data_IF_443304038385
#
_entry.id   IF_443304038385
#
_cell.length_a   1.000
_cell.length_b   1.000
_cell.length_c   1.000
_cell.angle_alpha   90.00
_cell.angle_beta   90.00
_cell.angle_gamma   90.00
#
_symmetry.space_group_name_H-M   'P 1'
#
loop_
_entity.id
_entity.type
_entity.pdbx_description
1 polymer ?
#
# COMPACT_ATOMS: atom_id res chain seq x y z
N UNK A 1 16.01 -19.42 16.39
CA UNK A 1 16.85 -20.39 15.45
C UNK A 1 17.40 -19.65 14.56
N UNK A 2 18.24 -19.26 14.36
CA UNK A 2 19.53 -18.92 12.60
C UNK A 2 18.68 -18.44 10.97
N UNK A 3 18.26 -17.40 10.54
CA UNK A 3 17.58 -16.78 9.42
C UNK A 3 19.63 -17.79 8.31
N UNK A 4 19.30 -18.70 7.93
CA UNK A 4 20.55 -19.25 6.89
C UNK A 4 20.18 -17.78 5.53
N UNK A 5 21.32 -17.21 4.46
CA UNK A 5 21.22 -16.50 3.31
C UNK A 5 20.25 -17.38 2.56
N UNK A 6 19.45 -16.76 2.10
CA UNK A 6 19.29 -18.16 0.44
C UNK A 6 18.11 -18.13 -0.15
N UNK A 7 17.26 -16.97 0.20
CA UNK A 7 16.17 -17.07 -0.45
C UNK A 7 16.14 -15.74 -1.35
N UNK A 8 15.94 -15.79 -2.66
CA UNK A 8 15.79 -15.03 -3.97
C UNK A 8 14.43 -14.50 -3.91
N UNK A 9 13.19 -13.81 -2.68
CA UNK A 9 12.42 -13.51 -3.17
C UNK A 9 12.00 -12.50 -3.82
N UNK A 10 11.38 -12.75 -4.58
CA UNK A 10 10.45 -12.16 -5.97
C UNK A 10 11.86 -11.56 -6.98
N UNK A 11 12.43 -11.95 -7.77
CA UNK A 11 12.94 -11.36 -9.01
C UNK A 11 12.14 -10.44 -10.06
N UNK A 12 11.70 -9.41 -9.89
CA UNK A 12 11.41 -8.63 -10.80
C UNK A 12 11.92 -9.01 -12.10
N UNK A 13 11.45 -8.93 -13.17
CA UNK A 13 12.49 -8.71 -14.60
C UNK A 13 12.67 -8.05 -14.50
N UNK A 14 14.30 -7.91 -15.22
CA UNK A 14 14.78 -6.56 -15.04
C UNK A 14 14.87 -5.94 -16.57
N UNK A 15 14.16 -5.00 -16.29
CA UNK A 15 14.09 -3.99 -17.17
C UNK A 15 15.34 -4.28 -17.99
N UNK A 16 15.86 -4.38 -19.14
CA UNK A 16 16.95 -4.45 -19.96
C UNK A 16 16.17 -3.24 -20.86
N UNK A 17 17.24 -2.62 -20.35
CA UNK A 17 17.42 -0.82 -21.05
C UNK A 17 16.19 -0.76 -21.97
N UNK A 18 15.58 0.87 -21.32
CA UNK A 18 15.05 2.09 -22.31
C UNK A 18 14.61 3.31 -20.85
N UNK A 19 15.23 4.52 -21.03
CA UNK A 19 14.94 5.55 -20.56
C UNK A 19 13.86 5.28 -18.98
N UNK A 20 14.50 5.34 -17.75
CA UNK A 20 14.08 4.71 -16.32
C UNK A 20 13.18 6.29 -16.12
N UNK A 21 11.71 5.72 -16.48
CA UNK A 21 10.50 6.17 -16.25
C UNK A 21 10.70 6.86 -14.56
N UNK A 22 11.45 8.01 -14.49
CA UNK A 22 10.81 8.75 -13.17
C UNK A 22 9.89 9.28 -12.58
N UNK A 23 8.96 9.15 -12.99
CA UNK A 23 7.24 8.55 -12.86
C UNK A 23 6.29 7.60 -12.85
N UNK A 24 5.80 6.71 -11.73
CA UNK A 24 5.11 5.58 -12.33
C UNK A 24 3.70 6.11 -12.36
N UNK A 25 3.23 7.23 -11.69
CA UNK A 25 1.45 7.48 -11.46
C UNK A 25 1.71 9.16 -11.76
N UNK A 26 1.15 9.89 -12.51
CA UNK A 26 0.89 11.37 -12.46
C UNK A 26 -0.87 11.40 -12.41
N UNK A 27 -1.26 12.04 -11.65
CA UNK A 27 -2.63 12.72 -11.62
C UNK A 27 -2.53 14.48 -11.62
N UNK A 28 -2.98 14.97 -12.92
CA UNK A 28 -2.99 16.33 -12.63
C UNK A 28 -4.43 17.06 -12.86
N UNK A 29 -4.75 17.84 -12.05
CA UNK A 29 -5.97 18.85 -11.96
C UNK A 29 -7.16 17.91 -12.03
N UNK A 30 -7.23 16.79 -11.12
CA UNK A 30 -8.33 15.71 -11.07
C UNK A 30 -9.42 16.10 -10.72
N UNK A 31 -10.79 16.14 -11.27
CA UNK A 31 -12.10 16.35 -10.55
C UNK A 31 -12.94 14.99 -11.02
N UNK A 32 -13.67 14.47 -9.80
CA UNK A 32 -14.55 13.91 -9.51
C UNK A 32 -15.66 14.38 -8.63
N UNK A 33 -16.89 14.05 -9.59
CA UNK A 33 -18.63 14.16 -8.85
C UNK A 33 -19.29 12.62 -8.91
N UNK A 34 -20.08 13.00 -7.86
CA UNK A 34 -21.26 11.78 -7.86
C UNK A 34 -22.55 12.69 -7.39
N UNK A 35 -22.97 12.53 -8.76
CA UNK A 35 -24.94 13.19 -8.58
C UNK A 35 -23.72 15.41 -8.41
N UNK A 36 -24.54 15.77 -7.60
CA UNK A 36 -23.83 17.28 -7.01
C UNK A 36 -22.70 17.04 -6.06
N UNK A 37 -21.91 16.07 -5.41
CA UNK A 37 -21.16 16.11 -4.43
C UNK A 37 -19.99 15.74 -5.05
N UNK A 38 -19.00 17.21 -5.10
CA UNK A 38 -17.89 16.89 -5.95
C UNK A 38 -17.02 16.21 -4.77
N UNK A 39 -16.24 15.09 -5.18
CA UNK A 39 -15.50 14.56 -4.45
C UNK A 39 -14.28 14.57 -4.29
N UNK A 40 -13.41 15.18 -5.60
CA UNK A 40 -12.14 15.37 -6.12
C UNK A 40 -11.71 16.68 -6.83
N UNK A 41 -11.61 17.79 -6.16
CA UNK A 41 -11.38 18.97 -6.42
C UNK A 41 -10.27 19.60 -7.20
N UNK A 42 -9.87 19.60 -8.47
CA UNK A 42 -8.38 19.48 -8.76
C UNK A 42 -6.72 18.64 -8.12
N UNK A 43 -7.51 17.59 -7.87
CA UNK A 43 -6.71 16.33 -7.00
C UNK A 43 -5.33 16.44 -8.02
N UNK A 44 -4.17 16.95 -7.39
CA UNK A 44 -2.85 16.35 -7.99
C UNK A 44 -1.93 15.48 -7.42
N UNK A 45 -1.65 14.20 -7.95
CA UNK A 45 -0.86 13.02 -7.32
C UNK A 45 0.60 13.04 -7.88
N UNK A 46 1.45 12.51 -7.70
CA UNK A 46 2.48 11.78 -8.60
C UNK A 46 3.20 10.88 -7.33
N UNK A 47 3.98 9.89 -8.21
CA UNK A 47 3.96 8.41 -7.66
C UNK A 47 5.56 8.42 -8.42
N UNK A 48 7.03 8.58 -7.50
CA UNK A 48 7.93 7.68 -7.87
C UNK A 48 8.18 6.26 -8.46
N UNK A 49 8.64 6.08 -9.47
CA UNK A 49 8.84 4.63 -9.47
C UNK A 49 10.12 3.75 -8.25
N UNK A 50 9.85 2.83 -7.68
CA UNK A 50 10.01 2.05 -6.84
C UNK A 50 10.03 3.04 -5.63
N UNK A 51 9.03 4.10 -5.34
CA UNK A 51 8.33 4.40 -4.02
C UNK A 51 7.28 4.17 -3.54
N UNK A 52 7.54 3.66 -2.22
CA UNK A 52 5.77 3.81 -1.77
C UNK A 52 5.31 5.00 -1.30
N UNK A 53 4.53 5.62 -1.79
CA UNK A 53 3.63 6.81 -1.45
C UNK A 53 2.65 6.61 -0.93
N UNK A 54 2.28 6.86 0.45
CA UNK A 54 1.32 7.05 1.26
C UNK A 54 -0.03 8.04 1.18
N UNK A 55 -1.22 7.81 0.70
CA UNK A 55 -2.29 8.69 0.58
C UNK A 55 -3.06 8.60 1.87
N UNK A 56 -2.41 9.77 2.85
CA UNK A 56 -3.11 9.96 4.09
C UNK A 56 -4.22 10.91 4.10
N UNK A 57 -5.31 10.08 5.08
CA UNK A 57 -6.58 11.48 5.57
C UNK A 57 -7.60 10.46 5.96
N UNK A 58 -8.72 11.60 6.60
CA UNK A 58 -10.15 11.36 7.35
C UNK A 58 -10.50 10.03 6.17
N UNK A 59 -11.62 9.18 6.86
CA UNK A 59 -12.62 8.80 6.27
C UNK A 59 -13.55 9.80 5.34
N UNK A 60 -13.97 9.51 4.18
CA UNK A 60 -14.65 10.21 3.24
C UNK A 60 -13.89 11.32 2.42
N UNK A 61 -12.67 11.03 2.48
CA UNK A 61 -12.26 12.65 1.88
C UNK A 61 -11.72 12.19 0.83
N UNK A 62 -12.39 11.15 -0.01
CA UNK A 62 -11.77 10.55 -1.44
C UNK A 62 -10.62 9.42 -1.92
N UNK A 63 -9.92 8.93 -0.60
CA UNK A 63 -9.00 8.12 -0.93
C UNK A 63 -9.39 6.69 -1.57
N UNK A 64 -10.67 6.38 -1.69
CA UNK A 64 -10.91 4.96 -2.14
C UNK A 64 -11.63 5.37 -3.54
N UNK A 65 -11.77 6.30 -4.02
CA UNK A 65 -11.88 7.20 -4.87
C UNK A 65 -10.97 7.42 -6.05
N UNK A 66 -9.57 8.08 -5.20
CA UNK A 66 -8.45 8.02 -5.67
C UNK A 66 -7.71 6.63 -6.40
N UNK A 67 -7.99 5.46 -6.03
CA UNK A 67 -7.68 4.48 -5.80
C UNK A 67 -8.46 3.72 -7.27
N UNK A 68 -9.60 4.28 -6.56
CA UNK A 68 -10.55 3.31 -8.31
C UNK A 68 -10.63 3.70 -9.82
N UNK A 69 -9.96 5.25 -9.45
CA UNK A 69 -9.26 5.94 -10.61
C UNK A 69 -8.29 5.24 -11.32
N UNK A 70 -7.16 5.29 -10.28
CA UNK A 70 -5.97 4.46 -10.79
C UNK A 70 -6.01 3.00 -10.87
N UNK A 71 -7.08 2.72 -10.84
CA UNK A 71 -6.97 1.16 -10.85
C UNK A 71 -8.15 0.61 -12.36
N UNK A 72 -8.59 2.05 -13.18
CA UNK A 72 -9.49 2.18 -14.20
C UNK A 72 -10.55 1.48 -13.86
N UNK A 73 -11.19 1.57 -12.52
CA UNK A 73 -12.43 1.14 -12.07
C UNK A 73 -13.16 2.15 -12.38
N UNK A 74 -12.83 3.72 -11.97
CA UNK A 74 -13.68 4.43 -11.96
C UNK A 74 -12.96 5.59 -13.28
N UNK A 75 -13.51 6.15 -13.85
CA UNK A 75 -13.15 7.37 -14.66
C UNK A 75 -13.12 8.89 -14.38
N UNK A 76 -12.37 9.50 -13.91
CA UNK A 76 -12.50 10.70 -13.60
C UNK A 76 -13.10 11.87 -14.57
N UNK A 77 -13.64 12.97 -14.22
CA UNK A 77 -15.02 13.69 -15.00
C UNK A 77 -13.83 14.59 -15.36
N UNK A 78 -12.84 15.79 -15.03
CA UNK A 78 -12.17 16.39 -15.87
C UNK A 78 -10.32 15.77 -15.20
N UNK A 79 -9.44 16.52 -16.42
CA UNK A 79 -7.90 16.37 -15.43
C UNK A 79 -7.62 15.06 -16.11
N UNK A 80 -6.05 14.63 -16.03
CA UNK A 80 -5.33 13.80 -16.44
C UNK A 80 -4.69 13.31 -15.79
N UNK A 81 -4.88 11.26 -16.09
CA UNK A 81 -3.64 10.35 -14.87
C UNK A 81 -3.35 9.84 -16.10
N UNK A 82 -1.82 9.57 -16.11
CA UNK A 82 -1.07 8.82 -16.33
C UNK A 82 -0.16 7.97 -15.37
N UNK A 83 -0.41 6.03 -16.17
CA UNK A 83 -0.21 5.45 -15.48
C UNK A 83 1.28 4.49 -15.95
N UNK A 84 2.14 4.61 -15.34
CA UNK A 84 3.35 3.96 -16.29
C UNK A 84 3.18 4.07 -17.66
N UNK A 85 3.39 5.50 -17.30
CA UNK A 85 3.50 6.54 -19.02
C UNK A 85 2.55 6.60 -20.04
N UNK A 86 1.05 5.85 -19.37
CA UNK A 86 0.44 5.37 -20.11
C UNK A 86 -0.79 6.41 -19.78
N UNK A 87 -1.90 7.13 -20.77
CA UNK A 87 -3.01 7.70 -20.69
C UNK A 87 -3.94 6.97 -19.79
N UNK A 88 -4.36 6.64 -18.75
CA UNK A 88 -5.54 5.78 -18.35
C UNK A 88 -6.91 5.46 -19.19
N UNK A 89 -7.29 6.32 -19.25
CA UNK A 89 -8.42 6.12 -20.57
C UNK A 89 -7.81 5.68 -21.73
N UNK A 90 -6.63 5.06 -22.37
CA UNK A 90 -6.29 4.55 -23.07
C UNK A 90 -4.85 3.28 -22.63
N UNK A 91 -5.46 2.94 -21.91
CA UNK A 91 -4.46 1.73 -20.88
C UNK A 91 -4.59 0.70 -22.09
N UNK A 92 -2.99 0.20 -22.37
CA UNK A 92 -2.95 -0.97 -22.96
C UNK A 92 -2.80 -2.34 -22.31
N UNK A 93 -3.02 -3.38 -22.78
CA UNK A 93 -3.16 -4.33 -21.79
C UNK A 93 -2.25 -4.87 -21.39
N UNK A 94 -0.60 -4.48 -21.39
CA UNK A 94 0.79 -4.88 -20.84
C UNK A 94 0.82 -4.33 -20.05
N UNK A 95 -0.07 -2.42 -19.87
CA UNK A 95 0.00 -2.08 -18.59
C UNK A 95 -1.08 -2.38 -17.78
N UNK A 96 -2.04 -2.43 -17.84
CA UNK A 96 -3.32 -2.67 -17.07
C UNK A 96 -2.97 -4.02 -16.37
N UNK A 97 -2.62 -5.46 -17.30
CA UNK A 97 -1.61 -6.76 -16.37
C UNK A 97 -0.76 -5.96 -15.62
N UNK A 98 0.08 -5.29 -15.18
CA UNK A 98 1.41 -4.40 -14.59
C UNK A 98 0.66 -3.99 -13.13
N UNK A 99 -0.44 -4.02 -13.10
CA UNK A 99 -0.96 -3.59 -11.98
C UNK A 99 -2.12 -4.76 -10.94
N UNK A 100 -1.63 -4.21 -10.08
CA UNK A 100 -1.70 -4.80 -9.05
C UNK A 100 -2.88 -4.52 -8.33
N UNK A 101 -3.86 -4.56 -7.52
CA UNK A 101 -4.86 -4.06 -6.10
C UNK A 101 -5.22 -4.73 -4.77
N UNK A 102 -4.60 -4.69 -4.38
CA UNK A 102 -5.36 -5.05 -2.74
C UNK A 102 -6.86 -3.98 -2.19
N UNK A 103 -7.58 -4.52 -2.13
CA UNK A 103 -8.78 -4.17 -1.60
C UNK A 103 -9.16 -3.94 -0.31
N UNK A 104 -9.80 -2.98 0.54
CA UNK A 104 -9.70 -2.64 1.69
C UNK A 104 -10.49 -4.04 2.46
N UNK A 105 -11.38 -4.77 1.81
CA UNK A 105 -12.26 -6.12 2.02
C UNK A 105 -11.74 -7.10 0.87
N UNK A 106 -11.42 -8.17 1.52
CA UNK A 106 -10.31 -9.16 1.42
C UNK A 106 -11.45 -9.41 0.04
N UNK A 107 -10.74 -10.10 -1.61
CA UNK A 107 -11.60 -10.60 -2.71
C UNK A 107 -11.15 -12.26 -2.53
N UNK A 108 -11.42 -12.84 -1.99
CA UNK A 108 -11.03 -14.38 -1.57
C UNK A 108 -12.53 -15.03 -1.70
N UNK A 109 -12.01 -16.35 -2.21
CA UNK A 109 -13.39 -17.33 -2.28
C UNK A 109 -13.53 -17.79 -1.24
N UNK A 110 -13.78 -18.18 -0.22
CA UNK A 110 -14.25 -18.73 1.19
C UNK A 110 -13.61 -20.44 0.90
N UNK A 111 -14.61 -20.74 0.28
CA UNK A 111 -14.57 -22.33 -0.10
C UNK A 111 -13.36 -22.91 -0.74
N UNK A 112 -12.57 -22.18 -1.18
CA UNK A 112 -11.44 -22.53 -1.88
C UNK A 112 -9.92 -22.61 -1.04
N UNK A 113 -8.87 -23.12 -1.12
CA UNK A 113 -7.60 -23.51 -0.75
C UNK A 113 -7.16 -22.29 -0.89
N UNK A 114 -6.25 -21.76 -0.11
CA UNK A 114 -5.06 -21.08 -0.76
C UNK A 114 -4.35 -20.93 -1.98
N UNK A 115 -4.09 -22.38 -2.50
CA UNK A 115 -3.54 -22.47 -3.56
C UNK A 115 -4.38 -22.13 -4.57
N UNK A 116 -5.58 -22.66 -4.71
CA UNK A 116 -6.68 -22.32 -5.78
C UNK A 116 -7.25 -21.25 -5.61
N UNK A 117 -7.27 -20.41 -4.71
CA UNK A 117 -7.26 -19.06 -4.45
C UNK A 117 -6.27 -18.34 -5.90
N UNK A 118 -4.65 -18.38 -5.68
CA UNK A 118 -3.81 -18.20 -6.36
C UNK A 118 -4.27 -18.62 -7.43
N UNK A 119 -4.27 -19.90 -8.17
CA UNK A 119 -4.55 -20.48 -9.57
C UNK A 119 -5.49 -19.97 -10.25
N UNK A 120 -6.70 -19.31 -8.87
CA UNK A 120 -7.72 -18.93 -9.73
C UNK A 120 -7.61 -17.77 -10.38
N UNK A 121 -7.05 -16.70 -9.87
CA UNK A 121 -6.47 -15.34 -9.96
C UNK A 121 -5.37 -15.33 -11.15
N UNK A 122 -4.51 -16.16 -11.04
CA UNK A 122 -3.43 -16.71 -12.02
C UNK A 122 -3.96 -16.67 -13.36
N UNK A 123 -5.04 -18.09 -13.50
CA UNK A 123 -5.69 -17.88 -15.09
C UNK A 123 -6.65 -16.71 -15.40
N UNK A 124 -7.21 -16.11 -14.24
CA UNK A 124 -7.32 -14.79 -14.59
C UNK A 124 -6.75 -13.68 -14.70
N UNK A 125 -5.38 -13.60 -14.86
CA UNK A 125 -4.54 -13.04 -15.59
C UNK A 125 -3.79 -13.12 -16.72
N UNK A 126 -4.35 -14.39 -17.01
CA UNK A 126 -4.02 -15.17 -18.44
C UNK A 126 -2.62 -15.92 -18.56
N UNK A 127 -2.34 -16.17 -17.38
CA UNK A 127 -0.87 -16.87 -17.39
C UNK A 127 -1.23 -17.79 -17.64
N UNK A 128 -0.04 -19.14 -18.64
CA UNK A 128 -0.10 -20.32 -18.97
C UNK A 128 -0.39 -21.60 -17.65
N UNK A 129 -0.30 -22.65 -18.28
CA UNK A 129 -0.58 -23.55 -17.06
C UNK A 129 0.46 -23.71 -16.21
N UNK A 130 1.87 -24.00 -17.03
CA UNK A 130 3.20 -23.99 -16.40
C UNK A 130 3.52 -22.68 -15.64
N UNK A 131 3.33 -21.48 -15.82
CA UNK A 131 3.98 -20.47 -15.29
C UNK A 131 2.68 -20.26 -13.83
N UNK A 132 1.21 -20.58 -13.91
CA UNK A 132 0.10 -20.62 -12.57
C UNK A 132 1.26 -21.20 -11.60
N UNK A 133 1.23 -23.09 -12.70
CA UNK A 133 2.23 -23.72 -11.29
C UNK A 133 2.96 -22.67 -10.72
N UNK A 134 4.10 -22.42 -11.46
CA UNK A 134 5.58 -22.14 -10.61
C UNK A 134 4.81 -20.85 -9.78
N UNK A 135 4.06 -19.45 -10.21
CA UNK A 135 3.88 -18.42 -9.57
C UNK A 135 3.09 -19.34 -8.08
N UNK A 136 2.30 -19.61 -8.29
CA UNK A 136 1.08 -20.36 -7.33
C UNK A 136 2.66 -20.90 -6.05
N UNK A 137 3.26 -22.20 -6.86
CA UNK A 137 4.22 -22.20 -5.73
C UNK A 137 5.45 -21.03 -5.06
N UNK A 138 5.63 -20.15 -5.88
CA UNK A 138 5.97 -19.29 -5.59
C UNK A 138 5.89 -18.15 -4.21
N UNK A 139 4.50 -18.02 -4.93
CA UNK A 139 3.63 -17.23 -3.54
C UNK A 139 2.95 -17.94 -1.95
N UNK A 140 3.20 -18.95 -2.38
CA UNK A 140 2.61 -20.37 -1.34
C UNK A 140 4.25 -19.93 -0.26
N UNK A 141 4.59 -20.21 -0.89
CA UNK A 141 6.11 -20.15 -0.21
C UNK A 141 6.72 -18.47 0.59
N UNK A 142 6.87 -17.77 -0.58
CA UNK A 142 7.04 -16.35 -0.24
C UNK A 142 6.14 -16.07 1.40
N UNK A 143 4.86 -16.05 1.00
CA UNK A 143 3.88 -16.11 1.83
C UNK A 143 3.53 -16.66 2.84
N UNK A 144 4.62 -17.72 2.97
CA UNK A 144 4.12 -18.98 4.23
C UNK A 144 3.04 -19.33 4.57
N UNK A 145 2.35 -19.69 3.40
CA UNK A 145 0.98 -20.29 3.26
C UNK A 145 0.99 -21.97 2.96
N UNK A 146 2.13 -22.50 2.96
CA UNK A 146 2.30 -23.77 3.38
C UNK A 146 1.72 -24.35 4.37
N UNK A 147 1.68 -23.96 5.76
CA UNK A 147 0.92 -24.83 6.70
C UNK A 147 -0.55 -25.15 6.70
N UNK A 148 -1.05 -24.19 5.55
CA UNK A 148 -2.77 -23.93 5.34
C UNK A 148 -2.78 -24.86 4.24
N UNK A 149 -1.98 -25.88 3.35
CA UNK A 149 -1.99 -25.71 2.19
C UNK A 149 -3.29 -27.12 2.00
N UNK A 150 -3.99 -27.68 3.45
CA UNK A 150 -5.24 -28.36 3.43
C UNK A 150 -6.37 -27.82 4.04
N UNK A 151 -5.88 -26.22 4.55
CA UNK A 151 -7.04 -25.81 4.84
C UNK A 151 -8.24 -24.23 4.39
N UNK A 152 -9.55 -24.74 4.29
CA UNK A 152 -10.18 -23.51 3.25
C UNK A 152 -10.13 -22.14 4.02
N UNK A 153 -9.88 -21.13 2.50
CA UNK A 153 -9.72 -19.83 2.85
C UNK A 153 -10.70 -19.16 4.33
N UNK A 154 -12.13 -19.57 4.07
CA UNK A 154 -13.06 -18.96 5.40
C UNK A 154 -12.55 -19.14 6.70
N UNK A 155 -12.14 -20.34 7.26
CA UNK A 155 -11.41 -20.90 8.38
C UNK A 155 -10.44 -20.57 8.80
N UNK A 156 -9.22 -19.73 7.79
CA UNK A 156 -7.98 -18.77 8.31
C UNK A 156 -8.65 -18.07 9.06
N UNK A 157 -7.63 -17.11 9.91
CA UNK A 157 -8.06 -15.90 10.84
C UNK A 157 -7.58 -14.35 9.68
N UNK A 158 -7.98 -13.17 10.43
CA UNK A 158 -8.04 -12.35 9.26
C UNK A 158 -6.37 -11.83 8.44
N UNK A 159 -6.20 -12.49 9.66
CA UNK A 159 -4.86 -12.09 9.38
C UNK A 159 -3.80 -12.70 8.32
N UNK A 160 -4.19 -13.99 8.47
CA UNK A 160 -3.91 -14.94 7.04
C UNK A 160 -4.67 -14.72 5.94
N UNK A 161 -5.68 -14.33 5.80
CA UNK A 161 -6.56 -14.13 4.81
C UNK A 161 -6.55 -12.73 4.22
N UNK A 162 -5.60 -11.48 5.10
CA UNK A 162 -5.09 -10.43 4.51
C UNK A 162 -3.65 -10.70 3.88
N UNK A 163 -2.70 -11.85 4.64
CA UNK A 163 -1.62 -11.88 4.16
C UNK A 163 -1.76 -13.13 2.46
N UNK A 164 -2.79 -13.81 2.40
CA UNK A 164 -3.50 -14.23 0.90
C UNK A 164 -3.93 -13.16 0.34
N UNK A 165 -4.81 -12.32 0.77
CA UNK A 165 -5.31 -11.30 -0.49
C UNK A 165 -3.96 -10.30 -1.17
N UNK A 166 -2.77 -10.22 -0.20
CA UNK A 166 -2.07 -9.31 -0.70
C UNK A 166 -0.88 -10.60 -1.48
N UNK A 167 -0.86 -11.60 -1.30
CA UNK A 167 -0.26 -12.67 -2.14
C UNK A 167 -1.00 -12.76 -3.80
N UNK A 168 -2.69 -13.02 -3.71
CA UNK A 168 -3.48 -12.63 -4.85
C UNK A 168 -2.96 -11.52 -5.93
N UNK A 169 -3.21 -10.31 -4.98
CA UNK A 169 -2.72 -8.97 -5.94
C UNK A 169 -1.28 -9.21 -5.96
N UNK A 170 -0.43 -10.16 -5.98
CA UNK A 170 1.10 -10.14 -6.58
C UNK A 170 1.31 -11.09 -8.12
N UNK A 171 -0.22 -11.85 -7.88
CA UNK A 171 0.15 -13.15 -9.24
C UNK A 171 0.44 -12.52 -10.54
N UNK A 172 0.46 -11.63 -11.05
CA UNK A 172 0.63 -10.79 -11.75
C UNK A 172 1.63 -10.19 -12.15
N UNK A 173 3.00 -10.61 -11.14
CA UNK A 173 3.75 -9.75 -10.98
C UNK A 173 3.67 -8.16 -11.23
N UNK A 174 2.82 -7.20 -10.67
CA UNK A 174 2.67 -6.17 -10.87
C UNK A 174 4.15 -5.03 -10.75
N UNK A 175 4.05 -3.92 -11.52
CA UNK A 175 5.00 -2.81 -11.39
C UNK A 175 4.79 -2.10 -10.39
N UNK A 176 2.92 -1.96 -10.39
CA UNK A 176 2.62 -0.83 -9.48
C UNK A 176 1.15 -1.59 -8.61
N UNK A 177 1.23 -1.19 -7.48
CA UNK A 177 0.29 -2.32 -6.46
C UNK A 177 -0.16 -0.75 -5.87
N UNK A 178 -1.75 -1.39 -5.62
CA UNK A 178 -2.25 -0.36 -5.20
C UNK A 178 -2.93 -1.41 -3.83
N UNK A 179 -2.63 -0.58 -2.56
CA UNK A 179 -2.88 -1.31 -1.19
C UNK A 179 -3.87 -0.65 -0.56
N UNK A 180 -5.32 -0.59 -0.46
CA UNK A 180 -6.30 -0.05 0.29
C UNK A 180 -6.40 -1.00 1.72
N UNK A 181 -5.86 0.29 2.49
CA UNK A 181 -5.98 -0.19 3.83
C UNK A 181 -5.38 -1.36 4.45
N UNK A 182 -4.48 -2.00 3.53
CA UNK A 182 -4.06 -3.72 4.21
C UNK A 182 -3.82 -3.80 5.28
N UNK A 183 -4.12 -3.22 6.33
CA UNK A 183 -3.71 -4.01 7.36
C UNK A 183 -4.33 -3.48 8.74
N UNK A 184 -5.85 -2.56 8.42
CA UNK A 184 -6.59 -1.92 9.22
C UNK A 184 -7.50 -3.54 10.09
N UNK A 185 -7.36 -4.49 9.88
CA UNK A 185 -8.76 -5.49 10.14
C UNK A 185 -7.42 -6.50 11.22
N UNK A 186 -6.45 -6.24 10.86
CA UNK A 186 -5.43 -7.44 11.28
C UNK A 186 -4.95 -7.05 12.92
N UNK A 187 -4.53 -7.97 13.36
CA UNK A 187 -3.96 -7.96 14.95
C UNK A 187 -2.55 -6.93 14.89
N UNK A 188 -1.76 -6.96 15.73
CA UNK A 188 -0.81 -6.15 16.17
C UNK A 188 0.77 -7.14 15.28
N UNK A 189 0.74 -8.56 15.38
CA UNK A 189 1.76 -9.31 15.18
C UNK A 189 1.33 -9.62 13.48
N UNK A 190 0.37 -10.14 13.38
CA UNK A 190 -0.17 -9.74 11.76
C UNK A 190 0.05 -8.45 10.97
N UNK A 191 -0.05 -7.22 11.46
CA UNK A 191 0.71 -6.14 10.86
C UNK A 191 1.82 -6.11 10.77
N UNK A 192 2.32 -6.63 11.31
CA UNK A 192 3.84 -6.08 11.76
C UNK A 192 4.70 -7.19 10.77
N UNK A 193 4.36 -8.42 10.35
CA UNK A 193 4.86 -9.54 9.42
C UNK A 193 3.87 -9.07 7.66
N UNK A 194 2.65 -8.13 7.71
CA UNK A 194 2.53 -7.80 6.73
C UNK A 194 3.27 -6.46 6.16
N UNK A 195 3.85 -5.73 6.97
CA UNK A 195 4.94 -4.56 6.74
C UNK A 195 6.23 -5.52 6.45
N UNK A 196 6.92 -6.50 6.76
CA UNK A 196 8.04 -6.68 5.92
C UNK A 196 7.61 -7.16 5.19
N UNK A 197 6.43 -7.89 4.58
CA UNK A 197 6.40 -8.23 2.90
C UNK A 197 6.08 -7.38 1.88
N UNK A 198 5.79 -6.04 2.66
CA UNK A 198 5.27 -4.84 1.56
C UNK A 198 6.92 -3.94 1.20
N UNK A 199 7.54 -4.32 2.75
CA UNK A 199 9.31 -3.71 2.71
C UNK A 199 9.66 -4.50 1.28
N UNK A 200 9.77 -5.74 1.64
CA UNK A 200 10.15 -6.43 0.27
C UNK A 200 10.03 -6.44 -0.80
N UNK A 201 8.61 -6.08 -1.07
CA UNK A 201 8.31 -5.58 -2.57
C UNK A 201 8.67 -4.35 -3.18
N UNK A 202 8.46 -3.45 -2.23
CA UNK A 202 9.97 -2.49 -2.68
C UNK A 202 11.42 -2.58 -2.98
N UNK A 203 11.72 -3.64 -2.17
CA UNK A 203 13.16 -3.66 -2.27
C UNK A 203 13.44 -4.59 -3.49
N UNK A 204 12.07 -5.42 -4.07
CA UNK A 204 12.19 -5.93 -5.74
C UNK A 204 11.84 -4.94 -6.69
N UNK A 205 11.69 -3.38 -6.23
CA UNK A 205 11.34 -2.36 -7.26
C UNK A 205 10.26 -2.32 -7.59
N UNK A 206 9.33 -2.69 -6.56
CA UNK A 206 7.31 -2.45 -6.94
C UNK A 206 7.17 -1.37 -6.37
N UNK A 207 6.74 -0.16 -7.14
CA UNK A 207 5.74 0.89 -6.96
C UNK A 207 4.89 1.05 -6.18
N UNK A 208 4.75 1.57 -5.29
CA UNK A 208 3.44 1.30 -3.72
C UNK A 208 2.52 2.42 -3.97
N UNK A 209 1.17 2.54 -4.23
CA UNK A 209 0.34 4.12 -3.81
C UNK A 209 -0.38 2.93 -2.40
N UNK A 210 -0.40 3.30 -1.33
CA UNK A 210 -1.20 2.50 0.24
C UNK A 210 -1.86 3.47 0.49
N UNK A 211 -3.20 3.35 0.84
CA UNK A 211 -3.81 4.02 1.76
C UNK A 211 -4.16 3.77 3.21
N UNK A 212 -3.52 4.76 4.11
CA UNK A 212 -3.95 4.33 5.45
C UNK A 212 -4.45 5.42 6.28
N UNK A 213 -4.98 5.01 7.33
CA UNK A 213 -5.39 5.99 8.16
C UNK A 213 -4.64 6.10 9.70
N UNK A 214 -3.64 5.06 9.86
CA UNK A 214 -2.76 4.92 10.76
C UNK A 214 -1.12 4.99 10.61
N UNK A 215 -1.21 6.36 11.20
CA UNK A 215 0.37 7.22 11.20
C UNK A 215 1.48 6.54 11.48
N UNK A 216 1.62 4.88 12.62
CA UNK A 216 2.66 4.46 12.67
C UNK A 216 3.17 3.37 11.25
N UNK A 217 1.60 3.07 10.26
CA UNK A 217 2.07 2.40 9.22
C UNK A 217 3.02 3.16 7.87
N UNK A 218 2.33 4.60 7.90
CA UNK A 218 2.65 5.33 7.38
C UNK A 218 4.31 5.83 7.13
N UNK A 219 4.49 5.95 8.30
CA UNK A 219 5.99 6.00 9.21
C UNK A 219 7.01 4.91 8.91
N UNK A 220 6.10 3.85 8.95
CA UNK A 220 7.43 2.83 8.63
C UNK A 220 7.47 1.96 7.57
N UNK A 221 6.57 2.44 6.57
CA UNK A 221 6.00 1.36 4.80
C UNK A 221 6.77 2.81 4.18
N UNK A 222 6.06 4.25 4.05
CA UNK A 222 6.48 5.09 2.92
C UNK A 222 7.71 6.07 2.78
N UNK A 223 8.08 6.03 1.94
CA UNK A 223 9.09 6.94 1.52
C UNK A 223 8.58 8.33 2.04
N UNK A 224 7.47 8.48 1.18
CA UNK A 224 6.85 9.84 1.36
C UNK A 224 5.20 10.25 1.72
N UNK A 225 4.28 10.73 2.20
CA UNK A 225 3.67 10.80 2.09
C UNK A 225 2.39 12.05 1.92
N UNK A 226 1.51 11.83 1.19
CA UNK A 226 0.42 13.40 0.63
C UNK A 226 -0.81 12.97 1.76
N UNK A 227 -1.41 13.95 2.13
CA UNK A 227 -2.01 14.01 3.23
C UNK A 227 -3.32 14.71 2.29
N UNK A 228 -4.36 14.12 2.12
CA UNK A 228 -5.89 14.22 2.10
C UNK A 228 -6.85 15.07 2.24
N UNK A 229 -7.32 15.97 2.29
CA UNK A 229 -8.40 16.64 2.41
C UNK A 229 -9.38 17.06 1.87
N UNK A 230 -10.38 17.06 2.19
CA UNK A 230 -11.72 17.59 1.35
C UNK A 230 -11.60 17.89 -0.21
N UNK A 231 -10.78 16.03 -0.49
CA UNK A 231 -10.75 15.94 -2.12
C UNK A 231 -9.29 16.53 -3.10
N UNK A 232 -8.26 16.93 -1.89
CA UNK A 232 -7.08 17.78 -2.24
C UNK A 232 -6.00 17.27 -2.21
N UNK A 233 -4.62 16.84 -2.26
CA UNK A 233 -3.92 16.66 -1.74
C UNK A 233 -3.15 18.51 -0.36
N UNK A 234 -3.31 18.64 0.58
CA UNK A 234 -2.94 19.60 1.35
C UNK A 234 -1.71 19.77 2.17
N UNK A 235 -0.98 18.82 1.92
CA UNK A 235 0.72 18.07 1.92
C UNK A 235 1.47 17.32 1.36
N UNK A 236 2.02 17.02 1.37
CA UNK A 236 3.17 16.15 0.76
C UNK A 236 4.32 16.44 1.25
N UNK A 237 5.20 15.11 1.44
CA UNK A 237 6.82 14.53 1.90
C UNK A 237 7.20 13.54 2.62
N UNK A 238 8.21 13.91 3.69
CA UNK A 238 8.35 12.73 4.06
C UNK A 238 7.89 12.86 5.35
N UNK A 239 7.72 11.82 5.91
CA UNK A 239 6.67 12.04 7.59
C UNK A 239 7.50 12.91 8.45
N UNK A 240 8.93 12.93 8.61
CA UNK A 240 9.65 13.76 9.07
C UNK A 240 9.31 14.90 9.02
N UNK A 241 9.29 15.74 7.58
CA UNK A 241 9.18 17.08 7.15
C UNK A 241 7.78 17.36 7.44
N UNK A 242 6.77 16.79 7.39
CA UNK A 242 5.80 17.10 7.53
C UNK A 242 5.49 17.41 9.43
N UNK A 243 5.67 16.65 9.74
CA UNK A 243 5.82 16.63 11.15
C UNK A 243 6.50 18.06 11.74
N UNK A 244 7.52 18.31 11.24
CA UNK A 244 8.27 19.82 10.99
C UNK A 244 7.94 20.90 11.19
N UNK A 245 7.01 20.51 9.97
CA UNK A 245 5.64 21.81 9.56
C UNK A 245 5.05 22.05 10.12
N UNK A 246 4.38 21.12 11.26
CA UNK A 246 3.35 21.25 12.07
C UNK A 246 3.72 21.92 13.08
N UNK A 247 2.99 23.29 13.60
CA UNK A 247 3.13 23.88 14.50
C UNK A 247 2.46 23.25 15.69
N UNK A 248 2.58 22.09 16.22
CA UNK A 248 2.39 21.69 17.31
C UNK A 248 3.45 21.02 18.91
N UNK A 249 2.61 20.94 19.97
CA UNK A 249 3.37 20.65 21.01
C UNK A 249 4.09 19.31 20.77
N UNK A 250 5.38 19.56 20.70
CA UNK A 250 6.28 18.12 20.82
C UNK A 250 6.12 17.25 22.23
N UNK A 251 5.31 16.27 22.48
CA UNK A 251 5.03 15.43 23.74
C UNK A 251 6.14 14.41 23.34
N UNK A 252 7.25 14.84 24.56
CA UNK A 252 8.18 13.91 24.97
C UNK A 252 8.07 13.17 25.97
N UNK A 253 7.65 11.38 26.00
CA UNK A 253 7.54 10.88 26.84
C UNK A 253 8.70 10.15 27.37
N UNK A 254 9.03 10.72 28.83
CA UNK A 254 9.94 10.78 29.34
C UNK A 254 9.88 9.76 30.64
N UNK A 255 10.61 8.34 30.86
CA UNK A 255 10.62 7.45 31.87
C UNK A 255 12.06 7.18 32.16
N UNK A 256 11.89 7.79 34.18
CA UNK A 256 12.54 8.11 34.59
C UNK A 256 12.77 7.50 35.85
N UNK A 257 13.64 7.13 36.56
CA UNK A 257 13.67 6.86 38.04
C UNK A 257 13.25 8.00 39.04
N UNK A 258 13.46 9.23 38.83
CA UNK A 258 12.89 10.33 39.64
C UNK A 258 12.24 11.18 38.46
N UNK A 259 10.72 11.14 38.66
CA UNK A 259 9.80 11.92 37.98
C UNK A 259 9.65 13.67 38.03
N UNK A 260 9.70 13.45 39.43
CA UNK A 260 9.57 14.54 39.98
C UNK A 260 10.58 15.80 39.85
N UNK A 261 11.99 15.53 39.72
CA UNK A 261 13.25 16.10 39.22
C UNK A 261 12.88 16.37 38.09
N UNK A 262 12.34 15.52 37.08
CA UNK A 262 12.33 15.76 35.75
C UNK A 262 11.62 16.75 35.54
N UNK A 263 10.37 16.70 35.88
CA UNK A 263 9.03 17.60 36.22
C UNK A 263 9.26 18.44 36.18
N UNK A 264 10.02 19.45 37.24
CA UNK A 264 10.74 20.48 37.72
C UNK A 264 11.16 20.97 36.82
N UNK A 265 12.12 20.44 36.49
CA UNK A 265 13.34 20.71 35.21
C UNK A 265 12.39 21.00 34.11
N UNK A 266 11.50 20.29 33.34
CA UNK A 266 10.37 20.60 32.59
C UNK A 266 9.64 21.72 32.25
N UNK A 267 9.09 21.82 33.75
CA UNK A 267 8.24 23.35 34.10
C UNK A 267 9.23 24.72 34.07
N UNK A 268 10.12 24.38 34.64
CA UNK A 268 11.40 25.30 34.87
C UNK A 268 12.09 26.12 33.55
N UNK A 269 11.67 25.30 32.74
CA UNK A 269 12.09 25.46 30.78
C UNK A 269 10.79 26.14 29.92
N UNK A 270 9.71 26.11 30.65
CA UNK A 270 7.99 26.33 30.51
C UNK A 270 7.82 25.56 29.69
N UNK A 271 8.02 24.12 29.96
CA UNK A 271 7.30 23.09 28.60
C UNK A 271 6.16 22.88 29.82
N UNK A 272 4.65 22.82 29.16
CA UNK A 272 3.15 21.96 29.63
C UNK A 272 3.97 20.75 29.67
N UNK A 273 3.72 20.43 31.39
CA UNK A 273 3.93 18.82 31.56
C UNK A 273 2.56 18.31 31.60
N UNK A 274 2.01 17.32 31.63
CA UNK A 274 1.03 16.78 32.12
C UNK A 274 1.13 14.92 32.48
N UNK A 275 0.76 14.63 33.94
CA UNK A 275 0.58 13.74 34.34
C UNK A 275 -0.44 12.26 33.32
#
# INVERSE_FOLDING_TARGET
AFYGPGHSVLSAPACSGQNQMTTALQMKGVHKWFGSHKVLDGFNLHVETGEILGLLGPNGCGKTTVLNIVCNLLSCDEGEVLLLGEPLNKLSFQVSSRVGFCTQRTALYPDLLPAENLLFFARLYGLSETQCKQRVAELISDFELDAFATTRVGQLSGGWQQRLHLAVSLVNQPLFLVLDEPTAAVDLQARMDLWKLIDGLRENGTTILLTSHYLPEAERLCSRVALMRNGQVVAAGSVPELLARTPGQAVAKVQATNNEAIMQRAINLGWPVRH
#
